data_IF_647232112203
#
_entry.id   IF_647232112203
#
_cell.length_a   1.000
_cell.length_b   1.000
_cell.length_c   1.000
_cell.angle_alpha   90.00
_cell.angle_beta   90.00
_cell.angle_gamma   90.00
#
_symmetry.space_group_name_H-M   'P 1'
#
loop_
_entity.id
_entity.type
_entity.pdbx_description
1 polymer ?
#
# COMPACT_ATOMS: atom_id res chain seq x y z
N UNK A 1 -3.86 2.02 11.94
CA UNK A 1 -2.91 1.41 11.28
C UNK A 1 -2.92 1.77 9.72
N UNK A 2 -2.24 1.65 8.71
CA UNK A 2 -1.82 2.62 8.00
C UNK A 2 -2.90 3.05 6.99
N UNK A 3 -3.49 1.69 6.57
CA UNK A 3 -4.67 1.47 5.48
C UNK A 3 -6.20 1.11 6.50
N UNK A 4 -7.34 1.17 5.93
CA UNK A 4 -8.52 0.33 6.65
C UNK A 4 -8.11 -1.12 6.39
N UNK A 5 -8.73 -2.16 7.38
CA UNK A 5 -8.99 -2.82 7.20
C UNK A 5 -9.10 -4.30 5.99
N UNK A 6 -10.09 -3.99 5.35
CA UNK A 6 -10.09 -4.14 3.79
C UNK A 6 -8.74 -4.09 3.05
N UNK A 7 -8.15 -3.25 2.97
CA UNK A 7 -6.95 -2.90 2.14
C UNK A 7 -5.81 -3.49 2.38
N UNK A 8 -5.68 -2.99 4.17
CA UNK A 8 -5.08 -4.28 5.06
C UNK A 8 -4.71 -5.72 5.06
N UNK A 9 -5.64 -6.28 4.44
CA UNK A 9 -5.54 -7.70 4.00
C UNK A 9 -5.28 -7.41 2.74
N UNK A 10 -5.29 -7.23 1.78
CA UNK A 10 -5.74 -7.38 0.26
C UNK A 10 -3.68 -6.88 0.55
N UNK A 11 -3.42 -6.23 1.00
CA UNK A 11 -1.71 -6.36 1.03
C UNK A 11 -0.89 -6.99 0.95
N UNK A 12 -1.77 -7.52 2.29
CA UNK A 12 -0.83 -9.04 3.03
C UNK A 12 -0.99 -9.93 2.06
N UNK A 13 -2.85 -10.18 1.47
CA UNK A 13 -2.66 -11.44 0.60
C UNK A 13 -1.99 -11.56 -0.67
N UNK A 14 -2.31 -9.94 -1.08
CA UNK A 14 -1.38 -10.21 -2.38
C UNK A 14 0.09 -9.72 -2.81
N UNK A 15 0.98 -9.67 -1.31
CA UNK A 15 2.10 -9.64 -1.39
C UNK A 15 2.74 -8.52 -1.82
N UNK A 16 2.37 -7.28 -1.57
CA UNK A 16 2.31 -5.91 -2.06
C UNK A 16 3.30 -5.72 -1.47
N UNK A 17 4.81 -4.77 -2.08
CA UNK A 17 6.19 -4.19 -1.86
C UNK A 17 5.72 -3.24 -1.32
N UNK A 18 6.24 -2.49 0.02
CA UNK A 18 6.28 -1.43 0.55
C UNK A 18 7.78 -1.04 0.62
N UNK A 19 7.77 0.51 0.56
CA UNK A 19 8.54 1.85 0.58
C UNK A 19 8.64 2.24 0.96
N UNK A 20 10.01 3.17 2.25
CA UNK A 20 9.35 3.91 2.65
C UNK A 20 10.62 4.74 1.78
N UNK A 21 9.94 6.21 1.44
CA UNK A 21 10.49 7.62 0.71
C UNK A 21 9.97 8.66 1.49
N UNK A 22 11.28 8.91 2.45
CA UNK A 22 11.11 10.32 2.88
C UNK A 22 10.34 10.31 4.24
N UNK A 23 10.17 8.81 4.89
CA UNK A 23 9.30 8.83 5.92
C UNK A 23 8.04 8.28 5.68
N UNK A 24 7.44 8.28 3.95
CA UNK A 24 6.18 8.47 3.55
C UNK A 24 6.07 6.67 3.10
N UNK A 25 4.52 6.00 3.51
CA UNK A 25 4.88 5.00 2.84
C UNK A 25 4.02 4.44 1.38
N UNK A 26 5.21 3.65 0.18
CA UNK A 26 4.80 3.91 -0.69
C UNK A 26 4.61 2.33 -1.14
N UNK A 27 2.97 2.23 -1.51
CA UNK A 27 2.60 0.26 -1.79
C UNK A 27 2.75 -0.02 -3.49
N UNK A 28 3.44 -0.41 -3.58
CA UNK A 28 4.29 -1.22 -5.06
C UNK A 28 3.13 -2.79 -4.85
N UNK A 29 1.99 -2.24 -5.95
CA UNK A 29 1.72 -3.58 -6.20
C UNK A 29 2.49 -4.52 -7.31
N UNK A 30 1.83 -5.87 -6.81
CA UNK A 30 2.64 -7.70 -7.42
C UNK A 30 2.37 -6.89 -9.32
N UNK A 31 3.07 -7.38 -10.03
CA UNK A 31 2.99 -7.65 -11.09
C UNK A 31 1.45 -8.37 -12.85
N UNK A 32 0.87 -8.60 -11.24
CA UNK A 32 -0.56 -9.30 -12.11
C UNK A 32 -1.45 -8.15 -11.86
N UNK A 33 -1.41 -7.48 -10.66
CA UNK A 33 -2.16 -6.49 -10.81
C UNK A 33 -2.00 -5.02 -11.49
N UNK A 34 -1.00 -4.84 -11.30
CA UNK A 34 -0.08 -3.93 -12.05
C UNK A 34 1.08 -4.28 -13.19
N UNK A 35 1.50 -4.85 -14.50
CA UNK A 35 2.50 -4.91 -14.88
C UNK A 35 3.55 -3.79 -14.60
N UNK A 36 3.07 -2.54 -14.99
CA UNK A 36 4.18 -1.07 -14.58
C UNK A 36 4.92 -0.87 -12.69
N UNK A 37 4.27 -1.87 -12.10
CA UNK A 37 4.33 -1.94 -10.80
C UNK A 37 4.10 -0.66 -10.00
N UNK A 38 3.26 0.61 -10.57
CA UNK A 38 3.08 1.92 -10.41
C UNK A 38 3.03 1.89 -8.75
N UNK A 39 3.71 2.86 -8.28
CA UNK A 39 4.11 3.27 -6.53
C UNK A 39 2.62 3.61 -6.53
N UNK A 40 1.98 3.71 -5.11
CA UNK A 40 0.80 4.39 -5.18
C UNK A 40 0.91 4.56 -3.62
N UNK A 41 -0.05 6.14 -3.08
CA UNK A 41 0.48 6.31 -2.06
C UNK A 41 -1.01 6.10 -1.44
N UNK A 42 -1.50 5.60 0.21
CA UNK A 42 -2.80 6.25 0.80
C UNK A 42 -2.74 7.16 0.74
N UNK A 43 -3.90 7.73 -0.12
CA UNK A 43 -4.30 9.25 0.40
C UNK A 43 -5.54 9.35 0.98
N UNK A 44 -5.86 8.26 2.21
CA UNK A 44 -6.54 8.10 2.96
C UNK A 44 -5.95 7.92 4.53
N UNK A 45 -4.90 8.83 5.29
CA UNK A 45 -4.45 9.07 6.47
C UNK A 45 -5.77 9.12 7.66
N UNK A 46 -5.94 8.48 8.10
CA UNK A 46 -6.89 8.75 9.46
C UNK A 46 -6.04 8.64 10.54
N UNK A 47 -5.24 9.22 10.94
CA UNK A 47 -4.35 9.25 12.74
C UNK A 47 -4.53 8.11 13.64
N UNK A 48 -6.41 8.86 13.91
CA UNK A 48 -7.17 9.02 15.01
C UNK A 48 -8.74 8.52 15.10
N UNK A 49 -8.20 6.49 14.42
CA UNK A 49 -9.02 5.96 14.69
C UNK A 49 -8.18 4.67 15.34
#
# INVERSE_FOLDING_TARGET
>A
TLLCSHHHHVIHKEHWTIQMRTGIPWFIPPPHLDPARTPRRNRYFRPDQ
#
